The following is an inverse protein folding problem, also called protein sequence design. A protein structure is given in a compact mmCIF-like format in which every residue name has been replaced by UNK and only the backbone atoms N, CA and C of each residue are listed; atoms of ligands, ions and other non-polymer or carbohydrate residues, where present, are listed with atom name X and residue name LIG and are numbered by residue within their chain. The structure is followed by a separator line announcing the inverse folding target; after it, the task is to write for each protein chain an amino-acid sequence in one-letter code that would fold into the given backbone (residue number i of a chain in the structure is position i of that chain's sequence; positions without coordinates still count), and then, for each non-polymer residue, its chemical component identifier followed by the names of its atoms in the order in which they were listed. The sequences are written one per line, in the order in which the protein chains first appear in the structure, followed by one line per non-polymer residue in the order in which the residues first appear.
data_IF_964761111930
#
_entry.id   IF_964761111930
#
_cell.length_a   1.000
_cell.length_b   1.000
_cell.length_c   1.000
_cell.angle_alpha   90.00
_cell.angle_beta   90.00
_cell.angle_gamma   90.00
#
_symmetry.space_group_name_H-M   'P 1'
#
loop_
_entity.id
_entity.type
_entity.pdbx_description
1 polymer ?
#
# COMPACT_ATOMS: atom_id res chain seq x y z
N UNK A 1 -1.66 -3.74 62.89
CA UNK A 1 -2.31 -4.69 64.30
C UNK A 1 -3.48 -3.46 65.06
N UNK A 2 -4.39 -4.48 65.45
CA UNK A 2 -5.67 -3.16 65.36
C UNK A 2 -6.44 -2.65 64.29
N UNK A 3 -7.67 -2.88 64.21
CA UNK A 3 -8.86 -3.16 65.21
C UNK A 3 -9.81 -3.13 63.91
N UNK A 4 -11.07 -4.28 64.11
CA UNK A 4 -12.12 -4.27 63.19
C UNK A 4 -13.64 -3.17 63.74
N UNK A 5 -14.23 -2.99 62.30
CA UNK A 5 -15.69 -2.61 62.97
C UNK A 5 -16.45 -2.11 62.06
N UNK A 6 -17.78 -3.78 61.63
CA UNK A 6 -18.60 -4.05 60.87
C UNK A 6 -19.88 -3.05 60.66
N UNK A 7 -20.63 -2.29 60.06
CA UNK A 7 -21.80 -1.64 59.88
C UNK A 7 -22.30 -2.37 58.54
N UNK A 8 -23.28 -3.27 58.42
CA UNK A 8 -24.01 -3.64 57.54
C UNK A 8 -25.84 -2.73 57.90
N UNK A 9 -26.42 -2.35 56.68
CA UNK A 9 -27.34 -2.02 56.95
C UNK A 9 -28.37 -2.02 55.34
N UNK A 10 -28.63 -2.65 54.51
CA UNK A 10 -30.05 -3.19 54.29
C UNK A 10 -29.83 -2.52 52.71
N UNK A 11 -30.40 -3.24 51.48
CA UNK A 11 -30.92 -3.15 50.50
C UNK A 11 -32.28 -3.17 50.39
N UNK A 12 -32.74 -2.26 49.34
CA UNK A 12 -33.96 -2.60 48.72
C UNK A 12 -34.24 -2.78 47.58
N UNK A 13 -34.92 -3.83 46.93
CA UNK A 13 -35.35 -4.47 45.79
C UNK A 13 -35.60 -3.34 44.72
N UNK A 14 -35.32 -3.02 43.35
CA UNK A 14 -36.28 -2.62 42.71
C UNK A 14 -35.69 -2.96 41.09
N UNK A 15 -36.69 -3.85 40.55
CA UNK A 15 -37.18 -4.83 39.71
C UNK A 15 -36.56 -4.44 38.36
N UNK A 16 -36.26 -5.67 37.60
CA UNK A 16 -35.99 -6.03 36.35
C UNK A 16 -37.22 -5.64 35.39
N UNK A 17 -36.25 -4.44 34.38
CA UNK A 17 -37.45 -4.72 33.16
C UNK A 17 -36.42 -5.14 32.13
N UNK A 18 -36.29 -6.12 31.53
CA UNK A 18 -35.55 -6.87 30.25
C UNK A 18 -35.73 -5.43 29.22
N UNK A 19 -34.57 -5.31 28.68
CA UNK A 19 -33.77 -4.26 27.55
C UNK A 19 -33.03 -5.53 26.36
N UNK A 20 -33.29 -5.45 25.48
CA UNK A 20 -33.02 -6.42 24.45
C UNK A 20 -31.29 -6.41 24.23
N UNK A 21 -30.70 -7.38 24.14
CA UNK A 21 -29.45 -7.42 23.59
C UNK A 21 -28.69 -7.05 22.26
N UNK A 22 -28.24 -5.80 22.49
CA UNK A 22 -27.77 -5.19 20.78
C UNK A 22 -26.85 -6.12 20.24
N UNK A 23 -27.07 -7.10 19.56
CA UNK A 23 -25.96 -8.30 18.65
C UNK A 23 -26.95 -8.41 17.59
N UNK A 24 -25.79 -8.57 16.44
CA UNK A 24 -26.45 -8.39 15.06
C UNK A 24 -26.70 -7.35 14.09
N UNK A 25 -24.98 -6.89 13.61
CA UNK A 25 -24.87 -5.65 12.57
C UNK A 25 -23.84 -6.64 11.67
N UNK A 26 -24.03 -8.01 11.44
CA UNK A 26 -23.15 -8.68 10.33
C UNK A 26 -23.86 -9.76 9.51
N UNK A 27 -24.27 -9.12 8.23
CA UNK A 27 -25.19 -10.23 7.53
C UNK A 27 -24.11 -10.24 6.53
N UNK A 28 -24.17 -11.30 6.03
CA UNK A 28 -23.33 -11.62 4.73
C UNK A 28 -23.70 -11.81 3.36
N UNK A 29 -23.56 -10.95 2.34
CA UNK A 29 -24.41 -10.70 1.07
C UNK A 29 -24.41 -12.20 0.35
N UNK A 30 -25.61 -12.88 0.01
CA UNK A 30 -25.46 -14.00 -0.82
C UNK A 30 -24.15 -14.28 -2.04
N UNK A 31 -24.16 -14.88 -2.40
CA UNK A 31 -23.15 -15.25 -3.49
C UNK A 31 -24.33 -15.24 -4.67
N UNK A 32 -23.65 -14.24 -5.84
CA UNK A 32 -24.11 -14.94 -7.27
C UNK A 32 -24.43 -15.98 -7.49
N UNK A 33 -25.30 -15.80 -8.58
CA UNK A 33 -25.84 -17.86 -9.08
C UNK A 33 -25.00 -18.03 -10.00
N UNK A 34 -24.40 -19.27 -9.79
CA UNK A 34 -23.94 -20.14 -11.09
C UNK A 34 -24.39 -20.10 -12.01
N UNK A 35 -24.35 -19.64 -13.46
CA UNK A 35 -24.65 -19.56 -14.73
C UNK A 35 -23.50 -19.47 -15.59
N UNK A 36 -23.56 -20.87 -16.64
CA UNK A 36 -22.84 -21.50 -16.87
C UNK A 36 -22.14 -20.04 -18.78
N UNK A 37 -21.01 -20.16 -18.68
CA UNK A 37 -20.21 -19.98 -19.92
C UNK A 37 -19.45 -20.71 -20.06
N UNK A 38 -19.20 -21.40 -21.19
CA UNK A 38 -18.06 -22.57 -21.56
C UNK A 38 -17.50 -21.95 -22.50
N UNK A 39 -15.89 -21.68 -22.43
CA UNK A 39 -15.39 -21.59 -23.92
C UNK A 39 -15.27 -20.77 -24.95
N UNK A 40 -14.58 -18.86 -24.77
CA UNK A 40 -13.97 -18.93 -25.65
C UNK A 40 -12.64 -17.91 -25.16
N UNK A 41 -11.54 -18.51 -24.75
CA UNK A 41 -10.65 -17.57 -24.11
C UNK A 41 -9.19 -18.31 -24.77
N UNK A 42 -8.98 -18.76 -26.29
CA UNK A 42 -8.00 -19.25 -27.02
C UNK A 42 -8.72 -18.83 -28.64
N UNK A 43 -8.66 -17.37 -28.51
CA UNK A 43 -8.33 -17.38 -29.86
C UNK A 43 -8.23 -15.56 -30.17
N UNK A 44 -7.30 -14.42 -29.57
CA UNK A 44 -6.94 -13.38 -29.72
C UNK A 44 -5.38 -13.46 -30.80
N UNK A 45 -5.61 -12.79 -31.94
CA UNK A 45 -4.09 -12.89 -32.72
C UNK A 45 -3.00 -12.27 -31.76
N UNK A 46 -2.11 -12.15 -31.92
CA UNK A 46 -1.01 -11.42 -31.70
C UNK A 46 -0.95 -10.60 -32.82
N UNK A 47 -1.17 -9.55 -32.71
CA UNK A 47 -1.23 -8.38 -33.77
C UNK A 47 -0.83 -7.03 -33.03
N UNK A 48 0.51 -6.96 -33.59
CA UNK A 48 1.43 -5.55 -33.66
C UNK A 48 0.01 -4.31 -33.97
N UNK A 49 -0.06 -3.71 -32.35
CA UNK A 49 -0.37 -2.21 -32.67
C UNK A 49 0.99 -1.42 -31.80
N UNK A 50 1.64 -1.02 -32.19
CA UNK A 50 3.08 0.05 -31.63
C UNK A 50 2.29 1.21 -32.04
N UNK A 51 2.56 1.79 -30.61
CA UNK A 51 2.52 3.23 -30.51
C UNK A 51 1.67 4.72 -30.17
N UNK A 52 0.44 3.48 -29.33
CA UNK A 52 -0.37 4.54 -28.97
C UNK A 52 -1.02 3.99 -27.20
N UNK A 53 -0.29 5.18 -26.21
CA UNK A 53 -1.07 5.39 -25.06
C UNK A 53 -0.62 3.93 -24.10
N UNK A 54 0.37 3.40 -23.38
CA UNK A 54 1.18 2.85 -22.67
C UNK A 54 1.14 3.18 -21.40
N UNK A 55 0.43 4.60 -20.78
CA UNK A 55 0.10 4.56 -19.33
C UNK A 55 -1.62 4.71 -18.77
N UNK A 56 -2.35 3.98 -18.71
CA UNK A 56 -3.11 3.77 -17.88
C UNK A 56 -2.44 4.47 -16.76
N UNK A 57 -3.37 5.66 -16.58
CA UNK A 57 -3.01 6.74 -15.35
C UNK A 57 -3.73 6.07 -13.94
N UNK A 58 -2.53 5.24 -13.31
CA UNK A 58 -3.33 4.52 -12.43
C UNK A 58 -4.40 4.84 -11.31
N UNK A 59 -4.03 6.25 -11.13
CA UNK A 59 -5.83 7.32 -11.37
C UNK A 59 -6.81 6.76 -11.87
N UNK A 60 -6.50 6.04 -13.18
CA UNK A 60 -7.81 5.71 -14.05
C UNK A 60 -8.74 4.30 -13.62
N UNK A 61 -7.72 3.51 -12.61
CA UNK A 61 -8.11 2.42 -12.04
C UNK A 61 -8.59 2.35 -10.62
N UNK A 62 -8.38 3.40 -10.43
CA UNK A 62 -9.24 3.75 -8.74
C UNK A 62 -10.27 4.53 -9.28
N UNK A 63 -11.61 3.52 -9.53
CA UNK A 63 -12.88 3.83 -9.96
C UNK A 63 -13.15 2.95 -8.85
N UNK A 64 -14.52 3.11 -8.25
CA UNK A 64 -15.54 2.95 -6.53
C UNK A 64 -15.60 1.29 -7.20
N UNK A 65 -14.93 0.44 -6.68
CA UNK A 65 -14.71 -1.00 -6.47
C UNK A 65 -14.10 -1.52 -7.17
N UNK A 66 -12.91 -1.14 -8.04
CA UNK A 66 -11.61 -1.44 -8.50
C UNK A 66 -10.41 -1.59 -7.66
N UNK A 67 -9.73 -2.48 -7.81
CA UNK A 67 -8.75 -2.69 -6.63
C UNK A 67 -7.60 -2.85 -8.00
N UNK A 68 -6.39 -2.41 -7.20
CA UNK A 68 -4.55 -2.29 -7.89
C UNK A 68 -4.16 -3.19 -7.13
N UNK A 69 -3.29 -3.69 -7.99
CA UNK A 69 -2.63 -5.05 -6.90
C UNK A 69 -1.15 -4.18 -6.96
N UNK A 70 -0.32 -4.04 -6.48
CA UNK A 70 0.98 -3.16 -6.11
C UNK A 70 2.32 -4.06 -6.28
N UNK A 71 3.03 -4.62 -6.83
CA UNK A 71 4.43 -5.00 -6.36
C UNK A 71 5.16 -4.27 -5.50
N UNK A 72 6.41 -4.65 -4.62
CA UNK A 72 7.01 -3.68 -3.92
C UNK A 72 8.37 -4.33 -3.91
N UNK A 73 9.36 -3.49 -4.15
CA UNK A 73 10.88 -3.61 -4.40
C UNK A 73 11.60 -3.03 -3.28
N UNK A 74 12.46 -4.05 -2.44
CA UNK A 74 13.07 -3.77 -1.83
C UNK A 74 14.73 -4.10 -1.63
N UNK A 75 14.54 -4.48 -2.64
CA UNK A 75 16.14 -5.04 -3.46
C UNK A 75 16.52 -4.28 -4.42
N UNK A 76 17.90 -3.99 -4.64
CA UNK A 76 18.24 -3.02 -5.59
C UNK A 76 18.83 -4.04 -6.97
N UNK A 77 17.64 -4.51 -7.44
CA UNK A 77 17.94 -4.95 -9.01
C UNK A 77 16.63 -4.54 -9.53
N UNK A 78 17.31 -4.15 -10.67
CA UNK A 78 16.62 -3.89 -11.96
C UNK A 78 16.04 -5.12 -12.86
N UNK A 79 17.06 -6.11 -12.57
CA UNK A 79 16.62 -7.15 -13.10
C UNK A 79 14.88 -7.76 -12.83
N UNK A 80 15.39 -7.67 -11.57
CA UNK A 80 14.16 -8.17 -10.35
C UNK A 80 12.82 -7.14 -10.66
N UNK A 81 12.66 -5.70 -10.64
CA UNK A 81 12.04 -4.76 -11.07
C UNK A 81 11.18 -5.42 -12.48
N UNK A 82 12.24 -5.35 -13.30
CA UNK A 82 11.59 -5.67 -15.19
C UNK A 82 11.10 -7.33 -14.81
N UNK A 83 11.33 -8.05 -14.05
CA UNK A 83 10.48 -9.34 -13.78
C UNK A 83 9.20 -9.17 -13.28
N UNK A 84 9.48 -8.45 -11.98
CA UNK A 84 7.82 -8.62 -11.66
C UNK A 84 7.18 -7.43 -12.23
N UNK A 85 7.59 -6.25 -13.25
CA UNK A 85 6.72 -5.49 -14.21
C UNK A 85 6.33 -6.20 -15.21
N UNK A 86 6.49 -7.66 -15.46
CA UNK A 86 5.83 -8.64 -16.46
C UNK A 86 4.76 -9.84 -15.56
N UNK A 87 5.27 -9.51 -13.94
CA UNK A 87 3.87 -10.76 -13.85
C UNK A 87 2.78 -9.89 -13.31
N UNK A 88 1.99 -9.22 -14.30
CA UNK A 88 0.90 -8.29 -13.71
C UNK A 88 0.33 -7.87 -12.98
N UNK A 89 1.25 -6.97 -12.01
CA UNK A 89 0.96 -6.11 -11.50
C UNK A 89 0.65 -4.69 -11.89
N UNK A 90 -0.52 -4.05 -11.18
CA UNK A 90 -0.98 -2.78 -11.94
C UNK A 90 0.25 -1.51 -11.39
N UNK A 91 0.47 -1.84 -10.41
CA UNK A 91 1.75 -0.95 -10.33
C UNK A 91 2.98 -1.62 -9.59
N UNK A 92 4.50 -0.79 -9.66
CA UNK A 92 5.49 -1.30 -8.40
C UNK A 92 6.01 -0.34 -8.27
N UNK A 93 6.11 -0.48 -6.52
CA UNK A 93 6.67 0.58 -5.84
C UNK A 93 8.05 0.25 -5.65
N UNK A 94 9.15 1.22 -5.69
CA UNK A 94 10.51 1.12 -4.99
C UNK A 94 10.84 1.57 -4.13
N UNK A 95 11.15 1.24 -2.99
CA UNK A 95 11.55 0.96 -1.67
C UNK A 95 13.13 2.23 -1.63
N UNK A 96 13.31 3.13 -1.40
CA UNK A 96 14.71 3.72 -0.77
C UNK A 96 14.63 4.25 0.50
N UNK A 97 13.02 4.14 1.57
CA UNK A 97 13.52 4.45 2.83
C UNK A 97 13.68 2.68 3.72
N UNK A 98 13.26 1.73 3.08
CA UNK A 98 13.65 0.75 4.01
C UNK A 98 14.27 -0.30 3.06
N UNK A 99 14.02 -0.42 1.37
CA UNK A 99 14.96 -1.12 0.66
C UNK A 99 15.94 -0.91 0.69
N UNK A 100 17.16 -1.66 -0.08
CA UNK A 100 18.70 -2.02 0.02
C UNK A 100 18.93 -0.98 -1.36
N UNK A 101 18.37 0.04 -2.13
CA UNK A 101 18.47 0.88 -2.82
C UNK A 101 18.80 2.30 -2.44
N UNK A 102 20.09 2.20 -3.86
CA UNK A 102 20.88 3.28 -3.75
C UNK A 102 19.55 3.93 -5.37
N UNK A 103 20.05 5.70 -4.89
CA UNK A 103 19.64 5.72 -6.16
C UNK A 103 20.11 5.90 -7.89
N UNK A 104 21.21 5.16 -7.76
CA UNK A 104 21.42 4.58 -8.95
C UNK A 104 20.65 3.47 -9.38
N UNK A 105 20.49 2.72 -8.09
CA UNK A 105 19.84 1.25 -8.74
C UNK A 105 18.22 1.94 -8.64
N UNK A 106 17.72 2.61 -8.53
CA UNK A 106 16.63 3.53 -8.52
C UNK A 106 16.41 3.79 -9.82
N UNK A 107 17.34 4.30 -10.30
CA UNK A 107 17.59 4.34 -12.02
C UNK A 107 17.11 3.44 -12.88
N UNK A 108 18.40 2.62 -12.69
CA UNK A 108 18.69 1.57 -13.69
C UNK A 108 16.68 0.62 -13.52
N UNK A 109 16.12 0.40 -12.06
CA UNK A 109 14.89 -0.18 -11.88
C UNK A 109 13.94 0.34 -12.87
N UNK A 110 13.84 1.99 -12.50
CA UNK A 110 12.92 2.54 -13.29
C UNK A 110 13.30 2.58 -15.33
N UNK A 111 14.33 1.90 -15.54
CA UNK A 111 14.59 1.97 -17.15
C UNK A 111 14.08 0.25 -17.25
N UNK A 112 14.29 -0.65 -16.68
CA UNK A 112 13.37 -2.04 -16.54
C UNK A 112 12.39 -1.47 -16.47
N UNK A 113 11.73 -1.38 -16.01
CA UNK A 113 10.03 -1.16 -15.49
C UNK A 113 9.86 -0.32 -16.92
N UNK A 114 10.08 0.84 -17.22
CA UNK A 114 9.60 1.27 -18.33
C UNK A 114 9.62 0.40 -19.79
N UNK A 115 10.30 -0.55 -19.83
CA UNK A 115 10.42 -1.77 -20.95
C UNK A 115 8.65 -2.49 -20.68
N UNK A 116 8.51 -2.98 -19.51
CA UNK A 116 7.11 -3.56 -19.33
C UNK A 116 5.72 -2.57 -19.25
N UNK A 117 5.78 -1.49 -19.46
CA UNK A 117 4.34 -0.64 -19.62
C UNK A 117 3.90 -0.90 -17.93
N UNK A 118 4.57 -1.34 -17.20
CA UNK A 118 3.69 -1.28 -15.59
C UNK A 118 4.07 0.24 -14.77
N UNK A 119 3.54 0.70 -14.21
CA UNK A 119 3.66 2.27 -13.57
C UNK A 119 4.57 2.02 -12.41
N UNK A 120 5.21 2.59 -12.20
CA UNK A 120 6.41 2.62 -10.70
C UNK A 120 6.54 3.77 -10.11
N UNK A 121 6.10 3.48 -8.57
CA UNK A 121 6.12 4.56 -7.95
C UNK A 121 7.46 4.42 -6.99
N UNK A 122 7.98 5.11 -6.75
CA UNK A 122 9.17 5.22 -5.64
C UNK A 122 8.54 6.10 -4.20
N UNK A 123 8.81 4.91 -3.23
CA UNK A 123 8.96 5.58 -1.80
C UNK A 123 10.05 6.42 -1.53
N UNK A 124 10.09 7.69 -1.36
CA UNK A 124 11.43 8.53 -1.10
C UNK A 124 11.49 8.07 0.50
N UNK A 125 12.85 8.69 1.11
CA UNK A 125 13.17 8.23 2.12
C UNK A 125 12.59 9.35 3.04
N UNK A 126 12.16 10.35 2.91
CA UNK A 126 11.48 11.24 3.78
C UNK A 126 10.71 12.06 2.73
N UNK A 127 10.42 13.46 3.59
CA UNK A 127 9.34 14.58 2.91
C UNK A 127 10.31 15.59 1.89
N UNK A 128 11.40 15.53 2.03
CA UNK A 128 12.65 16.55 1.54
C UNK A 128 11.99 16.53 0.27
N UNK A 129 11.54 17.63 -0.86
CA UNK A 129 11.30 18.38 -1.99
C UNK A 129 12.59 17.71 -3.16
N UNK A 130 13.99 17.89 -2.54
CA UNK A 130 14.84 17.43 -3.65
C UNK A 130 14.77 15.83 -3.72
N UNK A 131 14.33 14.51 -2.94
CA UNK A 131 14.15 13.44 -2.81
C UNK A 131 12.85 13.22 -3.70
N UNK A 132 11.64 13.88 -3.44
CA UNK A 132 10.81 14.26 -4.68
C UNK A 132 10.88 14.29 -5.71
N UNK A 133 11.25 15.69 -6.31
CA UNK A 133 11.88 15.87 -7.51
C UNK A 133 12.79 15.05 -8.24
N UNK A 134 13.93 14.64 -7.68
CA UNK A 134 14.63 13.62 -8.37
C UNK A 134 14.17 12.15 -9.02
N UNK A 135 13.03 11.40 -8.10
CA UNK A 135 12.68 10.67 -7.89
C UNK A 135 11.44 11.05 -9.14
N UNK A 136 10.84 11.97 -9.53
CA UNK A 136 10.01 12.27 -10.59
C UNK A 136 10.54 12.64 -11.75
N UNK A 137 11.99 13.01 -11.81
CA UNK A 137 13.25 13.55 -13.06
C UNK A 137 13.26 12.48 -13.36
N UNK A 138 13.64 11.23 -12.36
CA UNK A 138 14.38 10.05 -12.69
C UNK A 138 12.71 8.72 -13.43
N UNK A 139 11.59 10.02 -13.50
CA UNK A 139 10.90 9.05 -14.29
C UNK A 139 9.79 8.01 -13.44
N UNK A 140 9.87 8.18 -12.09
CA UNK A 140 8.82 7.93 -11.43
C UNK A 140 7.22 8.17 -12.15
N UNK A 141 6.35 7.41 -11.87
CA UNK A 141 4.83 8.00 -12.22
C UNK A 141 4.56 8.62 -10.73
N UNK A 142 5.04 8.27 -10.05
CA UNK A 142 4.65 9.27 -8.77
C UNK A 142 5.42 8.82 -7.71
N UNK A 143 5.30 9.20 -5.90
CA UNK A 143 5.86 9.56 -5.25
C UNK A 143 4.74 9.09 -4.06
N UNK A 144 4.80 7.97 -3.40
CA UNK A 144 5.18 7.53 -1.68
C UNK A 144 5.66 8.19 -1.30
N UNK A 145 5.02 9.09 -0.04
CA UNK A 145 6.19 10.03 1.00
C UNK A 145 5.78 9.06 2.32
N UNK A 146 6.88 8.97 3.51
CA UNK A 146 6.43 8.34 4.72
C UNK A 146 6.33 9.70 5.39
N UNK A 147 5.94 9.16 6.39
CA UNK A 147 5.60 9.34 8.00
C UNK A 147 5.05 11.54 7.69
N UNK A 148 3.98 11.36 6.72
CA UNK A 148 3.50 12.39 6.52
C UNK A 148 2.29 13.02 8.45
N UNK A 149 2.49 13.69 8.72
CA UNK A 149 2.18 14.68 9.97
C UNK A 149 1.65 15.60 10.39
N UNK A 150 1.14 15.94 9.02
CA UNK A 150 0.51 17.89 9.30
C UNK A 150 -0.21 18.10 7.55
N UNK A 151 -1.08 18.60 7.38
CA UNK A 151 -1.78 19.50 6.55
C UNK A 151 -0.82 20.26 5.64
N UNK A 152 -0.09 20.68 6.63
CA UNK A 152 1.33 21.64 6.19
C UNK A 152 2.68 20.86 5.55
N UNK A 153 3.07 20.18 6.06
CA UNK A 153 3.63 18.85 5.30
C UNK A 153 2.99 18.68 3.68
N UNK A 154 2.20 17.88 4.41
CA UNK A 154 1.53 17.24 2.80
C UNK A 154 1.02 18.48 1.73
N UNK A 155 1.02 19.50 1.80
CA UNK A 155 0.78 20.73 1.29
C UNK A 155 1.97 21.07 0.35
N UNK A 156 3.10 20.95 1.47
CA UNK A 156 4.66 21.02 0.62
C UNK A 156 5.27 19.90 -0.21
N UNK A 157 4.40 18.50 0.09
CA UNK A 157 4.94 17.51 -0.99
C UNK A 157 4.18 17.63 -2.05
N UNK A 158 2.63 18.26 -2.36
CA UNK A 158 1.86 17.95 -3.65
C UNK A 158 2.98 19.40 -4.54
N UNK A 159 3.26 20.80 -3.89
CA UNK A 159 3.81 21.48 -4.26
C UNK A 159 4.97 20.83 -4.91
N UNK A 160 5.90 20.21 -4.39
CA UNK A 160 7.18 19.09 -4.76
C UNK A 160 6.98 18.58 -5.96
N UNK A 161 5.70 17.91 -6.02
CA UNK A 161 5.25 17.24 -7.17
C UNK A 161 4.63 17.67 -8.48
N UNK A 162 4.31 18.97 -8.54
CA UNK A 162 3.50 19.93 -9.58
C UNK A 162 4.77 20.74 -9.84
N UNK A 163 4.82 21.08 -11.21
CA UNK A 163 5.53 22.47 -12.18
C UNK A 163 4.17 23.88 -11.71
N UNK A 164 5.06 24.63 -11.75
CA UNK A 164 4.27 26.50 -11.58
C UNK A 164 3.06 26.43 -13.11
N UNK A 165 2.02 26.60 -12.20
CA UNK A 165 1.58 27.33 -11.16
C UNK A 165 0.78 26.80 -10.46
N UNK A 166 0.62 25.19 -10.27
CA UNK A 166 0.20 24.42 -9.31
C UNK A 166 1.23 24.05 -8.36
N UNK A 167 2.47 24.03 -8.46
CA UNK A 167 3.27 23.84 -7.37
C UNK A 167 4.91 24.40 -7.54
N UNK A 168 5.49 23.72 -6.96
CA UNK A 168 7.03 24.61 -6.93
C UNK A 168 8.34 23.47 -7.36
N UNK A 169 7.72 22.55 -8.12
CA UNK A 169 8.93 21.31 -8.74
C UNK A 169 9.76 22.60 -9.80
N UNK A 170 10.76 22.27 -9.78
CA UNK A 170 11.74 23.03 -10.82
C UNK A 170 12.14 22.17 -11.91
N UNK A 171 12.27 22.74 -13.03
CA UNK A 171 12.17 22.26 -14.53
C UNK A 171 13.49 21.23 -14.93
N UNK A 172 13.39 20.16 -14.57
CA UNK A 172 14.28 19.22 -14.86
C UNK A 172 14.06 17.68 -15.09
N UNK A 173 12.34 17.88 -16.33
CA UNK A 173 12.46 16.26 -16.53
C UNK A 173 13.52 15.48 -17.37
N UNK A 174 14.61 15.06 -17.07
CA UNK A 174 15.54 14.75 -17.31
C UNK A 174 15.36 12.90 -17.81
N UNK A 175 15.01 12.14 -17.26
CA UNK A 175 14.15 11.31 -17.90
C UNK A 175 12.64 10.89 -17.73
N UNK A 176 12.37 11.87 -17.20
CA UNK A 176 10.60 11.99 -17.16
C UNK A 176 10.28 12.24 -18.90
N UNK A 177 10.49 12.82 -19.73
CA UNK A 177 10.08 13.46 -20.66
C UNK A 177 10.43 12.16 -21.95
N UNK A 178 11.24 11.62 -21.65
CA UNK A 178 11.73 10.51 -22.38
C UNK A 178 10.85 9.47 -23.19
N UNK A 179 10.70 9.16 -23.99
CA UNK A 179 9.61 8.44 -24.71
C UNK A 179 7.90 9.00 -24.67
N UNK A 180 8.13 10.21 -24.02
CA UNK A 180 6.30 11.09 -23.80
C UNK A 180 6.26 11.90 -24.48
N UNK A 181 5.16 11.92 -25.91
CA UNK A 181 4.74 12.80 -26.65
C UNK A 181 4.43 14.08 -25.93
N UNK A 182 4.83 15.53 -26.21
CA UNK A 182 4.63 16.80 -25.72
C UNK A 182 4.71 16.62 -23.93
N UNK A 183 5.61 16.26 -23.72
CA UNK A 183 5.49 16.32 -22.60
C UNK A 183 6.19 17.95 -21.44
N UNK A 184 4.95 18.74 -20.79
CA UNK A 184 5.07 19.85 -20.77
C UNK A 184 4.74 19.43 -19.35
N UNK A 185 5.09 20.98 -18.57
CA UNK A 185 4.39 21.05 -17.30
C UNK A 185 3.19 20.65 -16.93
N UNK A 186 2.29 21.06 -17.66
CA UNK A 186 1.08 20.69 -17.84
C UNK A 186 0.30 19.01 -17.58
N UNK A 187 0.70 18.49 -18.59
CA UNK A 187 0.81 16.89 -18.87
C UNK A 187 1.34 16.61 -17.64
N UNK A 188 2.65 16.85 -17.16
CA UNK A 188 3.35 16.13 -15.90
C UNK A 188 2.35 16.50 -14.30
N UNK A 189 1.89 17.61 -14.41
CA UNK A 189 0.91 18.02 -13.58
C UNK A 189 -0.27 17.34 -13.27
N UNK A 190 -0.79 16.88 -14.56
CA UNK A 190 -1.88 15.70 -14.54
C UNK A 190 -1.94 14.64 -14.16
N UNK A 191 -0.46 14.07 -14.55
CA UNK A 191 -0.37 12.57 -14.84
C UNK A 191 0.29 12.18 -13.22
N UNK A 192 1.67 13.18 -12.81
CA UNK A 192 2.03 12.92 -12.02
C UNK A 192 1.10 12.16 -10.21
N UNK A 193 0.90 11.27 -9.93
CA UNK A 193 0.52 10.81 -8.53
C UNK A 193 1.39 11.17 -7.32
N UNK A 194 0.82 11.50 -6.32
CA UNK A 194 1.03 12.31 -5.23
C UNK A 194 0.65 11.30 -3.97
N UNK A 195 1.03 10.45 -3.12
CA UNK A 195 1.05 9.49 -2.17
C UNK A 195 1.42 9.95 -0.76
N UNK A 196 0.43 10.26 -0.16
CA UNK A 196 1.04 10.13 1.36
C UNK A 196 0.89 9.04 2.32
N UNK A 197 2.21 8.53 2.96
CA UNK A 197 1.61 7.65 3.93
C UNK A 197 1.16 8.16 5.19
N UNK A 198 0.11 7.45 5.66
CA UNK A 198 -0.31 7.50 6.98
C UNK A 198 0.15 6.80 8.51
N UNK A 199 1.31 6.79 8.79
CA UNK A 199 2.22 5.45 9.85
C UNK A 199 2.00 6.33 11.64
N UNK A 200 1.80 7.29 11.85
CA UNK A 200 2.08 7.97 12.97
C UNK A 200 1.15 9.01 13.97
N UNK A 201 0.53 8.83 15.35
CA UNK A 201 -0.34 8.76 15.70
C UNK A 201 -1.21 10.73 15.46
N UNK A 202 0.28 11.59 15.32
CA UNK A 202 -0.20 12.81 14.62
C UNK A 202 -0.71 13.07 13.37
N UNK A 203 -0.55 11.79 12.77
CA UNK A 203 -0.88 11.91 10.91
C UNK A 203 -2.49 11.80 11.41
N UNK A 204 -3.15 10.76 12.26
CA UNK A 204 -4.42 9.98 12.60
C UNK A 204 -5.02 11.52 13.56
N UNK A 205 -4.33 12.12 14.28
CA UNK A 205 -4.82 13.24 14.79
C UNK A 205 -5.24 14.53 14.30
N UNK A 206 -4.28 14.52 13.18
CA UNK A 206 -4.81 15.78 12.22
C UNK A 206 -4.96 15.16 10.68
N UNK A 207 -5.88 14.30 10.63
CA UNK A 207 -6.16 13.35 9.25
C UNK A 207 -6.97 13.65 8.39
N UNK A 208 -8.12 14.67 9.21
CA UNK A 208 -8.87 15.26 7.88
C UNK A 208 -8.30 16.51 7.30
N UNK A 209 -7.58 17.09 8.07
CA UNK A 209 -6.79 18.31 7.57
C UNK A 209 -5.59 17.76 6.52
N UNK A 210 -5.25 16.89 6.85
CA UNK A 210 -3.99 15.74 5.70
C UNK A 210 -4.88 15.92 4.81
N UNK A 211 -5.65 14.68 4.36
CA UNK A 211 -6.74 14.22 3.80
C UNK A 211 -7.64 15.31 2.31
N UNK A 212 -7.46 16.55 3.47
CA UNK A 212 -8.27 17.83 2.43
C UNK A 212 -7.31 18.76 1.65
N UNK A 213 -5.86 18.50 1.72
CA UNK A 213 -5.32 19.02 1.05
C UNK A 213 -5.15 18.76 -0.51
N UNK A 214 -5.50 19.68 -1.44
CA UNK A 214 -5.76 19.10 -2.74
C UNK A 214 -4.58 18.85 -3.84
N UNK A 215 -4.23 17.72 -4.30
CA UNK A 215 -3.34 17.23 -5.08
C UNK A 215 -2.70 15.61 -4.18
N UNK A 216 -3.72 15.53 -3.15
CA UNK A 216 -3.60 13.87 -2.58
C UNK A 216 -4.15 13.28 -3.26
N UNK A 217 -3.63 12.03 -4.17
CA UNK A 217 -4.27 10.79 -5.13
C UNK A 217 -4.77 9.68 -4.15
N UNK A 218 -3.68 9.28 -3.10
CA UNK A 218 -3.88 8.37 -2.39
C UNK A 218 -2.96 8.79 -0.95
N UNK A 219 -3.69 7.70 -0.13
CA UNK A 219 -2.99 7.55 1.36
C UNK A 219 -3.17 6.17 1.64
N UNK A 220 -1.39 5.87 1.62
CA UNK A 220 -0.70 4.48 2.19
C UNK A 220 -0.75 4.41 3.91
N UNK A 221 -1.36 3.17 4.15
CA UNK A 221 -1.35 2.83 5.65
C UNK A 221 0.11 2.36 5.74
N UNK A 222 1.19 2.69 6.40
CA UNK A 222 2.15 2.26 7.26
C UNK A 222 2.00 1.32 8.74
N UNK A 223 0.74 0.24 8.47
CA UNK A 223 0.70 -0.27 9.49
C UNK A 223 1.18 -0.84 10.85
N UNK A 224 2.50 -1.22 10.70
CA UNK A 224 3.23 -1.36 11.14
C UNK A 224 3.78 -0.37 12.21
N UNK A 225 4.86 0.61 11.06
CA UNK A 225 4.57 1.60 12.07
C UNK A 225 3.75 2.60 12.84
N UNK A 226 2.67 2.60 12.46
CA UNK A 226 1.59 3.06 13.62
C UNK A 226 1.28 2.65 14.42
N UNK A 227 1.61 1.03 14.62
CA UNK A 227 1.31 0.15 15.58
C UNK A 227 2.53 0.59 16.67
N UNK A 228 3.81 0.73 16.09
CA UNK A 228 4.59 0.73 17.04
C UNK A 228 4.80 2.20 17.43
N UNK A 229 4.49 3.34 16.99
CA UNK A 229 4.44 4.67 17.31
C UNK A 229 3.54 5.06 18.30
N UNK A 230 2.33 4.20 18.29
CA UNK A 230 0.95 4.36 18.98
C UNK A 230 1.43 3.66 20.16
N UNK A 231 2.64 3.10 20.39
CA UNK A 231 2.59 1.80 21.30
C UNK A 231 1.76 0.60 21.80
N UNK A 232 1.59 0.43 20.82
CA UNK A 232 0.37 -0.75 20.10
C UNK A 232 1.57 -2.43 19.80
N UNK A 233 1.12 -3.46 20.02
CA UNK A 233 1.58 -4.70 19.34
C UNK A 233 1.07 -4.62 18.00
N UNK A 234 2.24 -4.71 16.95
CA UNK A 234 1.41 -5.87 16.18
C UNK A 234 1.09 -7.04 16.00
N UNK A 235 0.21 -6.62 14.99
CA UNK A 235 -1.13 -7.63 14.31
C UNK A 235 -0.79 -8.09 13.30
N UNK A 236 -1.22 -9.16 12.32
CA UNK A 236 -1.03 -9.52 11.02
C UNK A 236 -2.09 -9.94 10.32
N UNK A 237 -2.68 -10.40 11.68
CA UNK A 237 -4.13 -11.26 11.64
C UNK A 237 -5.37 -10.56 11.34
N UNK A 238 -6.78 -11.26 11.40
CA UNK A 238 -8.08 -10.41 10.92
C UNK A 238 -8.93 -10.20 12.43
N UNK A 239 -7.95 -11.07 13.77
CA UNK A 239 -8.32 -10.52 15.30
C UNK A 239 -8.40 -9.41 15.31
N UNK A 240 -10.05 -8.72 16.06
CA UNK A 240 -9.30 -7.64 16.26
C UNK A 240 -8.13 -6.84 17.05
N UNK A 241 -8.13 -5.78 17.27
CA UNK A 241 -7.17 -4.84 17.31
C UNK A 241 -7.06 -3.56 17.44
N UNK A 242 -6.19 -2.74 18.67
CA UNK A 242 -6.58 -1.59 18.40
C UNK A 242 -5.35 -1.06 17.14
N UNK A 243 -4.94 -1.91 16.67
CA UNK A 243 -4.08 -1.22 15.47
C UNK A 243 -5.02 -1.27 14.23
N UNK A 244 -5.74 -2.40 14.00
CA UNK A 244 -7.20 -2.48 13.01
C UNK A 244 -8.01 -1.81 13.49
N UNK A 245 -8.13 -0.99 14.82
CA UNK A 245 -9.35 0.05 14.69
C UNK A 245 -8.79 1.80 14.03
N UNK A 246 -7.31 1.29 14.07
CA UNK A 246 -6.99 2.78 13.76
C UNK A 246 -6.78 2.48 12.21
N UNK A 247 -6.23 2.05 11.83
CA UNK A 247 -6.44 1.21 10.21
C UNK A 247 -7.64 1.50 9.66
N UNK A 248 -8.77 0.95 9.98
CA UNK A 248 -9.94 0.90 9.69
C UNK A 248 -10.44 2.58 9.69
N UNK A 249 -10.16 3.69 11.16
CA UNK A 249 -10.42 4.75 11.05
C UNK A 249 -9.98 5.24 9.92
N UNK A 250 -9.15 5.28 9.20
CA UNK A 250 -8.34 5.83 8.26
C UNK A 250 -8.88 5.58 7.17
N UNK A 251 -8.74 4.28 6.95
CA UNK A 251 -9.79 3.86 5.72
C UNK A 251 -11.24 4.60 5.47
N UNK A 252 -11.77 4.68 6.84
CA UNK A 252 -13.49 5.69 6.61
C UNK A 252 -12.56 7.13 6.39
N UNK A 253 -11.82 7.77 6.48
CA UNK A 253 -11.69 8.91 6.32
C UNK A 253 -11.28 8.97 5.35
N UNK A 254 -10.64 8.02 4.29
CA UNK A 254 -10.09 8.11 3.21
C UNK A 254 -11.42 8.42 1.64
N UNK A 255 -12.32 7.31 2.33
CA UNK A 255 -13.34 7.68 1.90
C UNK A 255 -14.25 8.29 2.15
N UNK A 256 -14.58 9.02 3.09
CA UNK A 256 -15.27 10.35 3.51
C UNK A 256 -14.58 11.69 2.50
N UNK A 257 -13.02 12.00 2.33
CA UNK A 257 -12.89 12.77 1.73
C UNK A 257 -12.61 12.16 -0.05
N UNK A 258 -12.84 11.01 -0.47
CA UNK A 258 -12.52 10.56 -1.91
C UNK A 258 -11.27 10.32 -2.30
N UNK A 259 -10.38 10.14 -0.92
CA UNK A 259 -9.19 9.84 -1.71
C UNK A 259 -8.79 8.07 -1.57
N UNK A 260 -7.66 7.80 -1.91
CA UNK A 260 -7.80 6.05 -2.83
C UNK A 260 -7.06 5.54 -1.29
N UNK A 261 -7.61 4.57 -0.32
CA UNK A 261 -7.06 3.82 0.86
C UNK A 261 -6.30 2.78 0.23
N UNK A 262 -4.74 2.72 0.49
CA UNK A 262 -3.63 1.70 0.34
C UNK A 262 -3.24 1.40 1.41
N UNK A 263 -2.99 -0.26 1.61
CA UNK A 263 -2.12 -0.95 2.12
C UNK A 263 -1.50 -2.41 2.14
N UNK A 264 -0.57 -2.30 2.38
CA UNK A 264 0.50 -3.75 2.46
C UNK A 264 -0.57 -4.97 2.79
N UNK A 265 -0.82 -5.89 1.92
CA UNK A 265 -1.44 -7.68 2.06
C UNK A 265 -0.63 -8.64 1.76
N UNK A 266 -0.06 -9.21 2.68
CA UNK A 266 1.05 -9.91 3.08
C UNK A 266 0.40 -11.58 2.10
N UNK A 267 -0.83 -12.06 1.84
CA UNK A 267 -1.13 -12.87 1.27
C UNK A 267 -2.62 -12.95 0.38
N UNK A 268 -2.89 -13.41 -0.20
CA UNK A 268 -4.40 -13.40 -0.83
C UNK A 268 -5.76 -13.41 0.06
N UNK A 269 -5.45 -14.19 1.36
CA UNK A 269 -6.94 -13.46 2.18
C UNK A 269 -6.26 -12.32 2.71
N UNK A 270 -5.03 -11.96 3.14
CA UNK A 270 -5.40 -10.25 3.26
C UNK A 270 -5.89 -9.66 2.36
N UNK A 271 -5.61 -9.47 1.07
CA UNK A 271 -5.92 -9.18 0.15
C UNK A 271 -7.35 -8.69 0.00
N UNK A 272 -8.16 -10.38 -0.11
CA UNK A 272 -9.66 -10.30 -0.22
C UNK A 272 -10.49 -9.54 0.84
N UNK A 273 -9.34 -9.47 2.33
CA UNK A 273 -9.97 -8.71 3.36
C UNK A 273 -9.75 -7.40 3.16
N UNK A 274 -8.66 -6.89 2.73
CA UNK A 274 -8.41 -5.71 2.59
C UNK A 274 -9.49 -4.73 2.02
N UNK A 275 -10.05 -5.33 0.44
CA UNK A 275 -10.53 -4.98 -0.77
C UNK A 275 -11.77 -5.08 0.09
N UNK A 276 -12.20 -6.47 0.56
CA UNK A 276 -13.56 -6.09 0.94
C UNK A 276 -13.85 -4.89 2.29
N UNK A 277 -12.57 -4.26 2.78
CA UNK A 277 -12.93 -2.95 4.12
C UNK A 277 -12.87 -1.50 3.03
N UNK A 278 -12.79 -2.15 1.81
CA UNK A 278 -12.50 -0.52 1.17
C UNK A 278 -11.15 0.01 0.67
N UNK A 279 -10.40 -0.91 0.83
CA UNK A 279 -9.12 -0.28 -0.05
C UNK A 279 -8.67 -0.86 -0.96
N UNK A 280 -8.05 0.17 -1.87
CA UNK A 280 -8.05 -0.34 -3.20
C UNK A 280 -6.43 0.12 -4.00
N UNK A 281 -5.65 0.06 -2.65
CA UNK A 281 -4.36 0.15 -3.75
C UNK A 281 -3.76 -1.12 -2.46
N UNK A 282 -3.19 -2.06 -2.66
CA UNK A 282 -2.64 -2.76 -2.58
C UNK A 282 -1.76 -3.34 -2.57
N UNK A 283 -0.43 -3.41 -2.07
CA UNK A 283 0.78 -3.80 -1.86
C UNK A 283 0.74 -5.35 -1.64
N UNK A 284 0.78 -6.42 -2.77
CA UNK A 284 1.64 -7.69 -2.39
C UNK A 284 3.16 -8.01 -1.83
N UNK A 285 3.66 -9.16 -1.30
CA UNK A 285 4.49 -9.31 -0.75
C UNK A 285 5.69 -8.22 -1.83
N UNK A 286 6.42 -8.54 -0.77
CA UNK A 286 8.03 -7.75 -1.66
C UNK A 286 8.78 -8.98 -2.37
N UNK A 287 9.37 -8.37 -3.55
CA UNK A 287 10.14 -9.39 -3.95
C UNK A 287 11.04 -10.06 -2.76
N UNK A 288 11.54 -8.98 -1.92
CA UNK A 288 12.39 -9.91 -0.40
C UNK A 288 11.81 -11.00 -0.14
N UNK A 289 10.16 -10.97 0.50
CA UNK A 289 9.14 -11.52 0.79
C UNK A 289 8.78 -12.87 -0.22
N UNK A 290 8.78 -12.68 -1.54
CA UNK A 290 8.18 -13.46 -2.38
C UNK A 290 9.59 -14.26 -2.70
N UNK A 291 10.57 -13.78 -2.93
CA UNK A 291 12.04 -14.73 -2.65
C UNK A 291 12.25 -15.52 -1.43
N UNK A 292 11.66 -15.37 -0.31
CA UNK A 292 11.98 -15.81 0.88
C UNK A 292 10.99 -17.02 0.68
N UNK A 293 9.80 -16.93 0.39
CA UNK A 293 8.44 -17.92 0.44
C UNK A 293 9.04 -18.88 -0.69
N UNK A 294 9.31 -18.59 -2.09
CA UNK A 294 9.64 -19.51 -3.19
C UNK A 294 10.66 -20.22 -3.15
N UNK A 295 11.70 -19.66 -2.00
CA UNK A 295 12.88 -20.49 -1.59
C UNK A 295 12.69 -21.60 -0.63
N UNK A 296 12.03 -21.39 0.34
CA UNK A 296 11.11 -21.85 1.32
C UNK A 296 10.67 -23.14 1.07
N UNK A 297 9.58 -22.80 -0.15
CA UNK A 297 8.67 -23.75 -0.50
C UNK A 297 9.02 -24.61 -1.29
N UNK A 298 10.37 -24.44 -2.11
CA UNK A 298 11.28 -25.19 -2.85
C UNK A 298 12.04 -26.42 -2.02
N UNK A 299 12.48 -25.49 -1.17
CA UNK A 299 13.98 -26.52 -0.16
C UNK A 299 12.66 -27.34 0.68
N UNK A 300 11.32 -26.71 1.13
CA UNK A 300 10.66 -27.69 2.43
C UNK A 300 10.28 -28.79 1.56
N UNK A 301 9.28 -28.91 0.41
CA UNK A 301 9.06 -29.96 -0.66
C UNK A 301 9.72 -30.26 -1.11
N UNK A 302 11.00 -30.69 -1.20
CA UNK A 302 12.09 -31.81 -1.42
C UNK A 302 12.38 -32.63 -0.40
N UNK A 303 13.05 -31.83 0.67
CA UNK A 303 12.82 -32.05 1.95
C UNK A 303 12.04 -33.51 2.59
N UNK A 304 10.82 -32.70 2.46
CA UNK A 304 9.72 -33.42 2.76
C UNK A 304 9.69 -35.05 2.19
N UNK A 305 9.55 -34.59 0.82
CA UNK A 305 9.80 -35.60 -0.56
C UNK A 305 10.66 -37.02 -0.13
N UNK A 306 12.18 -36.08 0.35
CA UNK A 306 13.60 -36.78 0.44
C UNK A 306 13.41 -37.41 1.76
N UNK A 307 13.14 -37.43 2.77
CA UNK A 307 12.89 -37.26 4.26
C UNK A 307 14.52 -37.16 4.79
N UNK A 308 14.64 -36.11 4.01
CA UNK A 308 16.14 -35.09 4.25
C UNK A 308 15.73 -33.76 5.18
N UNK A 309 16.97 -34.28 6.78
CA UNK A 309 16.94 -33.07 7.30
C UNK A 309 17.62 -31.64 6.89
N UNK A 310 17.46 -30.68 7.13
CA UNK A 310 18.16 -29.67 7.60
C UNK A 310 19.67 -29.60 7.76
N UNK A 311 20.54 -29.79 7.26
CA UNK A 311 22.15 -29.47 7.87
C UNK A 311 22.89 -28.81 8.62
N UNK A 312 21.99 -27.25 8.19
CA UNK A 312 22.02 -26.26 9.71
C UNK A 312 21.44 -26.34 10.84
N UNK A 313 22.27 -26.40 11.74
CA UNK A 313 21.45 -26.50 13.09
C UNK A 313 20.60 -25.09 13.37
N UNK A 314 19.11 -25.36 13.99
CA UNK A 314 18.49 -24.09 14.52
C UNK A 314 18.08 -23.46 13.30
N UNK A 315 17.72 -24.23 12.21
CA UNK A 315 17.07 -23.35 11.12
C UNK A 315 15.49 -23.58 11.29
N UNK A 316 14.85 -23.91 12.16
CA UNK A 316 13.35 -23.81 12.51
C UNK A 316 12.85 -22.55 13.34
N UNK A 317 14.17 -22.10 13.69
CA UNK A 317 13.41 -20.34 13.70
C UNK A 317 13.24 -19.60 12.41
N UNK A 318 12.18 -19.64 12.39
CA UNK A 318 11.55 -18.42 10.93
C UNK A 318 12.35 -17.13 10.89
N UNK A 319 12.97 -17.00 10.08
CA UNK A 319 13.57 -15.53 9.52
C UNK A 319 11.88 -14.88 9.28
N UNK A 320 10.90 -13.85 10.17
CA UNK A 320 9.97 -13.34 9.60
C UNK A 320 10.46 -12.18 9.05
N UNK A 321 10.33 -12.06 7.53
CA UNK A 321 10.84 -10.92 6.66
C UNK A 321 9.36 -10.45 6.58
#
# INVERSE_FOLDING_TARGET
MFVSSSTQVLVPHAEMTSGPPVARIWRPLAPPRKNTMVSVCCQLPFVNNCRRRWVLILRELWKPGQVTLGGWCAIGSAFSAELLGRCGYDWIGIDLQHGLISQEQMIAMLQGLSGTGTPALVRVADSNPAGIMRALDAGASGVIVPLVESAHEAARIVQACRYPPDGTRSWGPVRASLGVNEYSPRSANRDVLCIVMIESPAAVAGLDDILTVPGIDAAFIGSNDLALSSGLARTFGPEPSAQLDLVMSIQLACRRHGIVAGIAAGDTEAVLRWHAAGFDMLALPSDIGLLVQGARASVGALRAAAGVKSARRGSDESIEV
#
